data_IF_918037356158
#
_entry.id   IF_918037356158
#
_cell.length_a   1.000
_cell.length_b   1.000
_cell.length_c   1.000
_cell.angle_alpha   90.00
_cell.angle_beta   90.00
_cell.angle_gamma   90.00
#
_symmetry.space_group_name_H-M   'P 1'
#
loop_
_entity.id
_entity.type
_entity.pdbx_description
1 polymer ?
#
# COMPACT_ATOMS: atom_id res chain seq x y z
N UNK A 1 93.77 13.14 -4.88
CA UNK A 1 93.00 13.31 -3.43
C UNK A 1 91.71 12.52 -4.14
N UNK A 2 90.70 11.52 -4.13
CA UNK A 2 89.13 10.93 -4.72
C UNK A 2 88.99 11.06 -3.51
N UNK A 3 87.52 11.61 -3.83
CA UNK A 3 86.45 11.40 -2.50
C UNK A 3 85.37 10.65 -3.23
N UNK A 4 85.34 9.12 -2.93
CA UNK A 4 84.09 8.39 -3.60
C UNK A 4 82.67 8.60 -2.63
N UNK A 5 82.05 9.04 -3.36
CA UNK A 5 80.33 9.57 -2.57
C UNK A 5 79.89 7.82 -2.62
N UNK A 6 80.00 7.53 -1.73
CA UNK A 6 78.51 5.95 -1.89
C UNK A 6 77.03 6.47 -1.52
N UNK A 7 76.81 6.48 -2.88
CA UNK A 7 75.35 6.26 -2.86
C UNK A 7 74.42 5.31 -2.09
N UNK A 8 73.49 5.38 -1.15
CA UNK A 8 72.81 4.17 -0.26
C UNK A 8 71.12 4.56 -1.00
N UNK A 9 71.24 3.18 -1.76
CA UNK A 9 69.91 2.97 -2.41
C UNK A 9 69.07 2.09 -1.58
N UNK A 10 68.11 3.12 -1.01
CA UNK A 10 67.17 2.87 -0.12
C UNK A 10 65.63 2.29 -0.95
N UNK A 11 65.41 0.89 -1.09
CA UNK A 11 64.81 0.45 -1.78
C UNK A 11 63.45 0.47 -0.70
N UNK A 12 62.92 1.37 -1.25
CA UNK A 12 61.49 1.35 -0.51
C UNK A 12 60.45 0.24 -0.87
N UNK A 13 59.95 -1.04 -0.29
CA UNK A 13 59.00 -1.78 -0.27
C UNK A 13 57.39 -1.13 -0.46
N UNK A 14 57.15 -0.74 -1.56
CA UNK A 14 55.54 -0.38 -1.09
C UNK A 14 54.77 -1.28 -0.97
N UNK A 15 54.59 -1.77 0.07
CA UNK A 15 53.23 -2.79 0.43
C UNK A 15 52.03 -2.11 -0.32
N UNK A 16 51.67 -2.42 -1.43
CA UNK A 16 50.24 -1.88 -1.53
C UNK A 16 48.89 -2.85 -0.73
N UNK A 17 49.06 -2.26 0.31
CA UNK A 17 47.69 -3.04 1.00
C UNK A 17 46.38 -2.92 0.45
N UNK A 18 45.96 -3.75 -0.21
CA UNK A 18 44.63 -3.80 -1.40
C UNK A 18 43.85 -3.66 -0.02
N UNK A 19 43.23 -2.70 -0.23
CA UNK A 19 41.71 -2.11 0.64
C UNK A 19 41.14 -3.15 -0.19
N UNK A 20 40.36 -4.60 -0.08
CA UNK A 20 39.75 -5.29 -0.47
C UNK A 20 38.38 -4.92 0.25
N UNK A 21 38.09 -3.87 -0.31
CA UNK A 21 36.32 -3.46 0.47
C UNK A 21 35.50 -4.62 -0.01
N UNK A 22 35.53 -4.95 0.94
CA UNK A 22 34.20 -6.10 1.25
C UNK A 22 32.82 -5.19 1.00
N UNK A 23 32.45 -4.55 -0.09
CA UNK A 23 31.23 -4.19 -0.13
C UNK A 23 30.43 -5.39 -0.10
N UNK A 24 30.14 -5.36 0.84
CA UNK A 24 28.57 -6.72 0.68
C UNK A 24 27.86 -6.46 -0.37
N UNK A 25 27.71 -7.13 -1.49
CA UNK A 25 26.98 -6.70 -2.66
C UNK A 25 25.63 -7.40 -1.83
N UNK A 26 24.77 -6.38 -1.54
CA UNK A 26 23.50 -6.63 -1.18
C UNK A 26 22.67 -6.55 -2.81
N UNK A 27 22.27 -7.87 -2.66
CA UNK A 27 21.32 -8.33 -3.80
C UNK A 27 20.53 -6.87 -4.34
N UNK A 28 20.50 -6.58 -5.46
CA UNK A 28 19.79 -4.98 -5.79
C UNK A 28 18.51 -4.90 -5.57
N UNK A 29 17.90 -6.58 -6.73
CA UNK A 29 16.38 -6.60 -6.18
C UNK A 29 16.44 -6.90 -4.65
N UNK A 30 16.53 -6.78 -3.98
CA UNK A 30 16.76 -6.91 -2.47
C UNK A 30 16.68 -5.87 -2.19
N UNK A 31 17.30 -4.96 -2.23
CA UNK A 31 17.58 -3.92 -1.64
C UNK A 31 16.38 -2.44 -2.31
N UNK A 32 16.05 -2.89 -3.95
CA UNK A 32 15.02 -2.22 -3.85
C UNK A 32 13.72 -2.54 -3.26
N UNK A 33 13.37 -4.03 -3.36
CA UNK A 33 12.57 -4.43 -2.41
C UNK A 33 12.51 -3.77 -1.05
N UNK A 34 13.34 -3.70 -0.33
CA UNK A 34 13.32 -3.17 1.27
C UNK A 34 12.75 -1.56 0.59
N UNK A 35 13.54 -0.94 -0.25
CA UNK A 35 12.62 0.62 0.20
C UNK A 35 11.31 0.51 -0.18
N UNK A 36 10.69 0.04 -0.87
CA UNK A 36 9.46 -0.86 -1.58
C UNK A 36 8.81 -1.14 -0.16
N UNK A 37 8.78 -1.88 0.69
CA UNK A 37 8.36 -2.00 1.90
C UNK A 37 8.04 -1.20 2.90
N UNK A 38 10.34 0.21 3.08
CA UNK A 38 9.90 0.55 4.02
C UNK A 38 8.45 2.04 3.66
N UNK A 39 8.25 1.85 2.69
CA UNK A 39 7.37 2.78 2.58
C UNK A 39 5.60 2.57 2.05
N UNK A 40 5.40 1.56 1.49
CA UNK A 40 4.04 0.46 1.43
C UNK A 40 3.49 -0.50 2.61
N UNK A 41 4.66 -1.09 3.04
CA UNK A 41 3.87 -2.45 3.88
C UNK A 41 4.26 -1.91 5.35
N UNK A 42 5.21 -1.26 5.99
CA UNK A 42 5.62 -1.19 7.27
C UNK A 42 4.66 -0.71 8.23
N UNK A 43 3.47 0.47 8.10
CA UNK A 43 2.55 0.48 8.59
C UNK A 43 1.86 -0.31 8.95
N UNK A 44 1.56 -1.66 8.37
CA UNK A 44 0.90 -3.16 8.88
C UNK A 44 1.55 -4.01 9.29
N UNK A 45 2.97 -4.36 8.47
CA UNK A 45 3.75 -5.23 8.89
C UNK A 45 4.62 -5.27 9.62
N UNK A 46 5.25 -4.01 10.15
CA UNK A 46 6.10 -3.90 11.20
C UNK A 46 7.62 -3.82 10.05
N UNK A 47 8.52 -2.87 10.92
CA UNK A 47 10.34 -2.98 10.61
C UNK A 47 10.41 -4.36 9.67
N UNK A 48 10.24 -5.15 10.66
CA UNK A 48 10.98 -6.33 10.72
C UNK A 48 10.49 -7.33 10.34
N UNK A 49 8.94 -7.44 9.67
CA UNK A 49 8.06 -7.80 9.07
C UNK A 49 7.51 -8.82 9.99
N UNK A 50 6.97 -8.71 11.07
CA UNK A 50 5.89 -9.33 12.29
C UNK A 50 4.70 -9.22 12.72
N UNK A 51 4.31 -8.31 11.42
CA UNK A 51 3.12 -7.86 10.93
C UNK A 51 2.52 -7.01 12.37
N UNK A 52 3.56 -6.29 13.34
CA UNK A 52 3.62 -5.55 14.38
C UNK A 52 3.53 -3.81 13.88
N UNK A 53 2.95 -3.29 12.99
CA UNK A 53 3.29 -2.09 12.81
C UNK A 53 2.61 -1.07 13.27
N UNK A 54 2.60 0.36 13.33
CA UNK A 54 1.70 0.99 14.23
C UNK A 54 -0.05 0.82 13.94
N UNK A 55 -0.43 0.32 12.42
CA UNK A 55 -2.17 -0.06 12.26
C UNK A 55 -2.40 -1.04 12.36
N UNK A 56 -1.42 -1.90 13.20
CA UNK A 56 -1.62 -3.60 13.00
C UNK A 56 -2.63 -4.00 13.71
N UNK A 57 -2.54 -2.62 15.73
CA UNK A 57 -3.79 -2.89 16.27
C UNK A 57 -5.23 -2.51 15.80
N UNK A 58 -5.17 -1.74 14.68
CA UNK A 58 -7.09 -1.90 14.47
C UNK A 58 -7.40 -2.67 13.45
N UNK A 59 -6.40 -3.67 12.94
CA UNK A 59 -6.93 -4.76 11.98
C UNK A 59 -7.09 -5.82 12.56
N UNK A 60 -8.57 -6.49 12.38
CA UNK A 60 -8.60 -8.05 12.38
C UNK A 60 -9.46 -8.36 11.01
N UNK A 61 -8.90 -9.75 10.86
CA UNK A 61 -7.14 -10.18 11.19
C UNK A 61 -6.00 -9.48 11.16
N UNK A 62 -5.41 -9.73 12.25
CA UNK A 62 -3.87 -9.24 12.11
C UNK A 62 -3.01 -9.10 10.91
N UNK A 63 -2.08 -8.34 10.21
CA UNK A 63 -1.74 -8.39 9.44
C UNK A 63 -0.71 -9.75 9.56
N UNK A 64 -0.12 -10.79 8.17
CA UNK A 64 0.81 -11.39 8.31
C UNK A 64 2.05 -11.38 8.78
N UNK A 65 2.46 -12.29 9.47
CA UNK A 65 4.34 -12.04 10.17
C UNK A 65 5.10 -12.68 8.97
N UNK A 66 5.70 -11.90 8.45
CA UNK A 66 6.83 -12.25 7.05
C UNK A 66 8.00 -12.80 7.74
N UNK A 67 8.12 -13.12 8.77
CA UNK A 67 9.68 -13.61 9.73
C UNK A 67 9.07 -15.30 10.16
N UNK A 68 7.47 -15.36 9.92
CA UNK A 68 6.95 -16.94 10.17
C UNK A 68 7.40 -17.64 9.18
N UNK A 69 8.49 -18.45 9.29
CA UNK A 69 9.14 -19.52 7.82
C UNK A 69 8.64 -20.60 7.79
N UNK A 70 7.33 -20.96 8.77
CA UNK A 70 7.09 -22.35 8.97
C UNK A 70 5.81 -22.73 7.94
N UNK A 71 4.91 -23.67 7.62
CA UNK A 71 4.09 -23.63 6.95
C UNK A 71 2.73 -23.75 7.92
N UNK A 72 1.86 -23.18 7.46
CA UNK A 72 1.11 -22.91 5.97
C UNK A 72 1.94 -21.37 5.57
N UNK A 73 2.66 -20.50 6.26
CA UNK A 73 2.97 -19.35 6.11
C UNK A 73 3.82 -19.00 5.12
N UNK A 74 5.16 -18.23 5.21
CA UNK A 74 6.28 -17.81 4.56
C UNK A 74 7.10 -19.29 3.14
N UNK A 75 6.98 -20.11 4.37
CA UNK A 75 7.80 -21.06 4.32
C UNK A 75 7.04 -21.77 2.60
N UNK A 76 5.73 -21.98 2.93
CA UNK A 76 4.94 -22.95 2.41
C UNK A 76 4.68 -22.62 1.00
N UNK A 77 4.93 -20.92 0.90
CA UNK A 77 4.37 -19.92 -0.30
C UNK A 77 5.19 -20.26 -1.54
N UNK A 78 5.09 -19.78 -2.47
CA UNK A 78 5.89 -20.16 -3.81
C UNK A 78 5.87 -18.34 -4.27
N UNK A 79 6.81 -17.93 -4.81
CA UNK A 79 6.69 -16.91 -5.31
C UNK A 79 6.34 -16.26 -6.08
N UNK A 80 5.49 -17.15 -6.67
CA UNK A 80 4.29 -16.32 -8.11
C UNK A 80 2.89 -16.22 -6.39
N UNK A 81 3.06 -17.19 -5.74
CA UNK A 81 1.57 -16.95 -4.78
C UNK A 81 1.74 -15.44 -3.76
N UNK A 82 3.20 -15.18 -3.67
CA UNK A 82 3.30 -13.84 -2.68
C UNK A 82 3.23 -12.55 -3.66
N UNK A 83 3.89 -13.10 -5.33
CA UNK A 83 3.59 -12.10 -5.58
C UNK A 83 1.79 -12.00 -6.13
N UNK A 84 1.07 -12.60 -6.35
CA UNK A 84 -0.61 -12.76 -6.60
C UNK A 84 -0.99 -12.25 -4.98
N UNK A 85 -0.70 -12.22 -4.28
CA UNK A 85 -1.27 -11.74 -3.03
C UNK A 85 -0.54 -10.38 -2.63
N UNK A 86 0.45 -9.34 -2.92
CA UNK A 86 0.91 -8.41 -3.40
C UNK A 86 0.28 -7.60 -4.60
N UNK A 87 0.32 -8.25 -5.42
CA UNK A 87 -0.17 -7.65 -6.71
C UNK A 87 -2.17 -7.50 -6.56
N UNK A 88 -3.03 -8.67 -6.22
CA UNK A 88 -4.21 -8.80 -6.35
C UNK A 88 -4.65 -8.21 -5.06
N UNK A 89 -3.75 -7.91 -3.85
CA UNK A 89 -4.24 -8.16 -2.55
C UNK A 89 -5.07 -9.41 -1.92
N UNK A 90 -5.64 -9.62 -0.27
CA UNK A 90 -5.62 -10.97 0.47
C UNK A 90 -6.86 -10.68 -0.44
N UNK A 91 -7.97 -10.18 -1.22
CA UNK A 91 -9.16 -10.48 -1.41
C UNK A 91 -9.19 -11.08 -2.67
N UNK A 92 -7.88 -10.77 -3.18
CA UNK A 92 -7.79 -10.91 -4.73
C UNK A 92 -6.99 -12.93 -4.69
N UNK A 93 -6.45 -13.14 -3.38
CA UNK A 93 -6.41 -14.40 -3.21
C UNK A 93 -7.25 -15.51 -2.37
N UNK A 94 -8.79 -14.98 -1.83
CA UNK A 94 -9.37 -15.28 -1.20
C UNK A 94 -9.11 -15.16 0.69
N UNK A 95 -8.77 -14.37 0.86
CA UNK A 95 -8.52 -13.30 1.92
C UNK A 95 -8.82 -12.36 2.05
N UNK A 96 -8.62 -11.50 3.36
CA UNK A 96 -9.11 -10.54 4.36
C UNK A 96 -9.01 -9.58 3.19
N UNK A 97 -9.83 -8.77 2.83
CA UNK A 97 -9.89 -7.51 1.76
C UNK A 97 -9.10 -6.20 2.37
N UNK A 98 -8.45 -6.64 3.94
CA UNK A 98 -7.92 -5.52 4.62
C UNK A 98 -6.23 -5.46 3.99
N UNK A 99 -6.08 -6.34 3.55
CA UNK A 99 -4.65 -6.42 2.53
C UNK A 99 -4.78 -5.98 1.24
N UNK A 100 -4.79 -4.49 1.03
CA UNK A 100 -5.01 -3.85 -0.25
C UNK A 100 -3.97 -4.24 -1.72
N UNK A 101 -4.38 -3.81 -2.50
CA UNK A 101 -3.72 -4.70 -4.04
C UNK A 101 -3.01 -3.18 -4.46
N UNK A 102 -1.61 -3.91 -4.59
CA UNK A 102 -0.63 -2.92 -5.26
C UNK A 102 -0.03 -3.30 -6.71
N UNK A 103 -0.51 -4.22 -7.32
CA UNK A 103 -0.34 -3.90 -8.59
C UNK A 103 -0.69 -2.68 -9.46
N UNK A 104 -1.78 -2.08 -9.24
CA UNK A 104 -2.63 -1.07 -9.88
C UNK A 104 -1.50 0.45 -9.35
N UNK A 105 -0.66 0.34 -8.55
CA UNK A 105 0.43 1.28 -8.00
C UNK A 105 1.90 0.84 -8.33
N UNK A 106 1.69 -0.07 -7.59
CA UNK A 106 3.54 -0.81 -8.40
C UNK A 106 3.88 -1.50 -9.68
N UNK A 107 5.15 -1.80 -10.54
CA UNK A 107 5.36 -2.08 -11.24
C UNK A 107 5.68 -4.02 -11.01
N UNK A 108 5.26 -4.39 -12.04
CA UNK A 108 5.72 -6.26 -11.39
C UNK A 108 6.62 -6.62 -10.83
N UNK A 109 8.32 -6.06 -11.57
CA UNK A 109 9.44 -5.38 -11.06
C UNK A 109 9.41 -5.24 -9.88
N UNK A 110 8.77 -4.14 -9.37
CA UNK A 110 8.81 -3.37 -7.90
C UNK A 110 8.08 -4.93 -6.77
N UNK A 111 6.95 -5.43 -7.17
CA UNK A 111 6.65 -6.23 -6.90
C UNK A 111 7.21 -7.60 -6.47
N UNK A 112 8.05 -8.05 -7.87
CA UNK A 112 9.25 -9.24 -7.61
C UNK A 112 10.28 -9.20 -6.68
N UNK A 113 10.63 -7.40 -6.65
CA UNK A 113 11.82 -6.71 -5.72
C UNK A 113 11.28 -7.07 -3.78
N UNK A 114 9.82 -6.63 -3.92
CA UNK A 114 9.20 -7.18 -2.34
C UNK A 114 9.19 -8.43 -1.95
N UNK A 115 8.82 -9.59 -3.05
CA UNK A 115 8.88 -10.87 -2.61
C UNK A 115 10.49 -11.37 -2.47
N UNK A 116 11.00 -11.15 -3.10
CA UNK A 116 12.50 -10.73 -2.82
C UNK A 116 13.11 -10.58 -1.36
N UNK A 117 12.81 -9.19 -1.32
CA UNK A 117 13.12 -8.96 0.31
C UNK A 117 12.13 -9.45 1.39
N UNK A 118 11.18 -10.38 1.01
CA UNK A 118 9.62 -10.56 2.17
C UNK A 118 10.93 -11.86 2.61
N UNK A 119 11.51 -12.60 1.47
CA UNK A 119 12.22 -14.02 1.64
C UNK A 119 13.21 -13.70 2.41
N UNK A 120 14.52 -12.59 2.63
CA UNK A 120 14.72 -12.64 3.27
C UNK A 120 14.63 -12.32 5.08
N UNK A 121 13.32 -12.17 5.14
CA UNK A 121 12.93 -11.92 6.41
C UNK A 121 12.79 -13.47 6.98
N UNK A 122 12.17 -14.08 6.65
CA UNK A 122 12.35 -15.36 7.33
C UNK A 122 13.40 -16.31 6.95
N UNK A 123 14.07 -17.56 8.23
CA UNK A 123 15.55 -17.72 7.89
C UNK A 123 15.64 -19.22 7.21
N UNK A 124 14.41 -19.87 6.82
CA UNK A 124 13.67 -21.01 6.22
C UNK A 124 14.20 -20.84 4.75
N UNK A 125 15.08 -21.94 4.06
CA UNK A 125 15.63 -22.16 3.01
C UNK A 125 14.25 -21.84 2.15
N UNK A 126 14.08 -20.39 1.05
CA UNK A 126 13.33 -20.05 -0.01
C UNK A 126 13.76 -20.24 -1.24
N UNK A 127 13.49 -20.55 -2.78
CA UNK A 127 13.31 -20.25 -3.44
C UNK A 127 14.18 -19.32 -3.87
N UNK A 128 15.24 -19.19 -4.86
CA UNK A 128 15.56 -17.67 -5.43
C UNK A 128 14.77 -17.08 -6.20
N UNK A 129 14.59 -15.88 -5.91
CA UNK A 129 13.75 -14.49 -6.74
C UNK A 129 14.05 -14.45 -8.08
N UNK A 130 13.55 -14.48 -9.03
CA UNK A 130 14.04 -14.50 -10.26
C UNK A 130 12.92 -13.70 -11.15
N UNK A 131 12.84 -12.39 -11.53
CA UNK A 131 12.01 -11.67 -12.29
C UNK A 131 11.90 -11.53 -13.44
N UNK A 132 10.72 -12.55 -13.89
CA UNK A 132 10.49 -12.80 -15.52
C UNK A 132 10.82 -12.06 -16.27
N UNK A 133 11.31 -12.39 -17.46
CA UNK A 133 11.73 -11.55 -18.31
C UNK A 133 10.71 -11.03 -19.17
N UNK A 134 9.15 -10.90 -19.09
CA UNK A 134 8.19 -10.41 -19.36
C UNK A 134 7.60 -9.33 -18.58
N UNK A 135 8.12 -9.34 -17.31
CA UNK A 135 8.04 -8.66 -16.33
C UNK A 135 7.35 -6.69 -16.49
N UNK A 136 6.77 -6.16 -16.07
CA UNK A 136 6.58 -4.85 -16.26
C UNK A 136 7.43 -4.02 -15.74
N UNK A 137 8.21 -3.29 -16.23
CA UNK A 137 9.02 -3.12 -15.53
C UNK A 137 8.91 -1.11 -14.75
N UNK A 138 7.98 0.18 -15.49
CA UNK A 138 6.95 0.67 -15.51
C UNK A 138 5.87 0.80 -14.54
N UNK A 139 5.81 1.43 -13.60
CA UNK A 139 4.57 1.28 -12.97
C UNK A 139 3.16 1.63 -13.78
N UNK A 140 2.69 0.75 -13.42
CA UNK A 140 1.29 1.68 -14.52
C UNK A 140 0.82 3.12 -14.32
N UNK A 141 0.52 3.46 -16.18
CA UNK A 141 0.43 4.64 -15.84
C UNK A 141 -1.83 5.48 -16.11
N UNK A 142 -1.22 6.07 -15.28
CA UNK A 142 -2.55 6.94 -14.27
C UNK A 142 -3.01 8.04 -15.63
N UNK A 143 -4.11 7.49 -16.45
CA UNK A 143 -5.12 8.52 -17.39
C UNK A 143 -5.70 9.11 -16.32
N UNK A 144 -5.66 10.62 -16.32
CA UNK A 144 -6.28 11.43 -15.83
C UNK A 144 -7.87 11.97 -16.71
N UNK A 145 -8.72 10.87 -16.58
CA UNK A 145 -10.10 11.67 -16.72
C UNK A 145 -11.14 12.01 -15.65
N UNK A 146 -10.51 12.91 -15.57
CA UNK A 146 -11.77 13.80 -14.22
C UNK A 146 -13.19 14.15 -14.77
N UNK A 147 -14.02 13.40 -13.85
CA UNK A 147 -15.44 14.05 -14.03
C UNK A 147 -15.42 15.38 -13.67
N UNK A 148 -15.90 16.03 -14.06
CA UNK A 148 -16.66 17.36 -13.29
C UNK A 148 -17.79 17.06 -12.29
N UNK A 149 -18.63 16.88 -13.17
CA UNK A 149 -19.81 15.79 -12.08
C UNK A 149 -19.81 14.86 -12.20
N UNK A 150 -21.16 14.13 -11.19
CA UNK A 150 -21.47 13.11 -11.16
C UNK A 150 -22.77 12.46 -11.54
N UNK A 151 -23.27 11.96 -12.38
CA UNK A 151 -24.41 11.74 -12.72
C UNK A 151 -25.19 10.50 -12.41
N UNK A 152 -26.51 10.59 -11.69
CA UNK A 152 -27.01 9.66 -11.16
C UNK A 152 -27.62 9.15 -11.53
N UNK A 153 -27.65 7.16 -12.13
CA UNK A 153 -28.45 6.72 -12.96
C UNK A 153 -30.20 7.00 -12.91
N UNK A 154 -30.94 8.17 -13.57
CA UNK A 154 -32.17 7.96 -13.66
C UNK A 154 -32.87 6.83 -13.62
N UNK A 155 -33.02 6.04 -12.45
CA UNK A 155 -34.02 4.86 -12.45
C UNK A 155 -35.48 4.99 -12.73
N UNK A 156 -36.32 4.30 -13.91
CA UNK A 156 -37.41 4.06 -13.88
C UNK A 156 -37.92 2.92 -13.08
N UNK A 157 -39.56 3.09 -12.20
CA UNK A 157 -39.71 2.31 -11.59
C UNK A 157 -40.45 1.20 -12.34
N UNK A 158 -40.84 0.02 -11.63
CA UNK A 158 -41.83 -0.88 -12.56
C UNK A 158 -42.60 -0.60 -13.21
N UNK A 159 -43.25 0.38 -12.43
CA UNK A 159 -44.56 1.25 -12.90
C UNK A 159 -44.21 2.25 -13.55
N UNK A 160 -43.30 1.95 -14.84
CA UNK A 160 -42.95 3.11 -15.42
C UNK A 160 -42.50 5.00 -15.01
N UNK A 161 -42.93 4.91 -13.37
CA UNK A 161 -42.91 6.44 -12.83
C UNK A 161 -41.16 6.56 -12.93
N UNK A 162 -40.68 7.70 -12.62
CA UNK A 162 -39.29 8.25 -12.08
C UNK A 162 -39.20 7.68 -10.99
N UNK A 163 -38.40 6.94 -10.29
CA UNK A 163 -37.76 6.50 -8.70
C UNK A 163 -37.43 7.92 -8.46
N UNK A 164 -37.86 8.02 -7.00
CA UNK A 164 -36.97 9.22 -6.49
C UNK A 164 -35.47 8.88 -6.61
N UNK A 165 -35.03 10.31 -6.72
CA UNK A 165 -32.89 10.39 -6.56
C UNK A 165 -32.72 10.57 -5.61
N UNK A 166 -33.17 10.97 -4.59
CA UNK A 166 -33.08 10.51 -3.08
C UNK A 166 -33.22 9.23 -2.49
N UNK A 167 -33.89 8.28 -2.94
CA UNK A 167 -34.11 7.03 -2.48
C UNK A 167 -32.82 5.98 -3.10
N UNK A 168 -32.64 6.79 -4.66
CA UNK A 168 -31.91 5.93 -5.44
C UNK A 168 -30.63 6.12 -4.59
N UNK A 169 -29.91 7.15 -4.59
CA UNK A 169 -28.93 7.60 -3.69
C UNK A 169 -28.71 7.30 -2.28
N UNK A 170 -29.88 6.97 -1.70
CA UNK A 170 -29.90 6.14 -0.37
C UNK A 170 -29.23 4.56 -0.76
N UNK A 171 -29.92 4.05 -1.57
CA UNK A 171 -29.64 2.52 -1.36
C UNK A 171 -28.06 2.47 -2.47
N UNK A 172 -27.94 3.61 -3.23
CA UNK A 172 -26.42 3.68 -3.18
C UNK A 172 -25.09 3.80 -2.18
N UNK A 173 -26.13 4.17 -1.61
CA UNK A 173 -25.07 4.62 -0.44
C UNK A 173 -25.05 3.40 0.50
N UNK A 174 -25.68 3.18 0.85
CA UNK A 174 -26.02 1.70 1.46
C UNK A 174 -25.24 0.29 0.97
N UNK A 175 -24.96 0.31 -0.48
CA UNK A 175 -24.58 -0.68 -1.42
C UNK A 175 -22.75 -0.15 -0.94
N UNK A 176 -22.72 1.52 -1.34
CA UNK A 176 -21.33 1.76 -0.93
C UNK A 176 -20.91 1.52 0.39
N UNK A 177 -21.19 1.44 1.15
CA UNK A 177 -20.85 1.08 2.49
C UNK A 177 -20.13 -0.26 2.68
N UNK A 178 -20.98 -1.10 1.92
CA UNK A 178 -20.83 -2.56 1.98
C UNK A 178 -19.69 -2.94 1.32
N UNK A 179 -19.43 -2.22 0.17
CA UNK A 179 -18.14 -2.20 -0.89
C UNK A 179 -16.86 -1.44 -0.19
N UNK A 180 -17.40 -0.18 0.47
CA UNK A 180 -16.10 0.42 1.12
C UNK A 180 -15.36 -0.17 2.52
N UNK A 181 -16.66 -1.22 3.21
CA UNK A 181 -15.87 -2.02 4.15
C UNK A 181 -15.50 -3.22 4.23
N UNK A 182 -16.78 -3.86 3.25
CA UNK A 182 -16.27 -5.60 2.98
C UNK A 182 -15.98 -5.84 1.96
N UNK A 183 -15.66 -5.15 1.05
CA UNK A 183 -15.19 -5.65 -0.80
C UNK A 183 -14.12 -4.96 -1.03
N UNK A 184 -13.54 -3.58 -0.63
CA UNK A 184 -12.20 -3.00 -0.90
C UNK A 184 -11.46 -2.97 0.32
N UNK A 185 -12.08 -2.96 1.57
CA UNK A 185 -11.62 -3.34 2.98
C UNK A 185 -10.63 -1.61 3.40
N UNK A 186 -11.38 -0.50 2.51
CA UNK A 186 -11.05 0.68 2.93
C UNK A 186 -10.55 0.75 4.57
N UNK A 187 -11.82 0.80 5.08
CA UNK A 187 -11.46 0.68 6.72
C UNK A 187 -9.86 -0.09 7.55
N UNK A 188 -8.95 -0.50 6.23
CA UNK A 188 -7.51 -0.90 6.69
C UNK A 188 -7.01 0.66 6.86
N UNK A 189 -7.10 1.26 6.38
CA UNK A 189 -6.23 2.60 6.16
C UNK A 189 -7.03 3.82 6.63
N UNK A 190 -8.50 3.84 6.89
CA UNK A 190 -9.06 4.73 7.29
C UNK A 190 -10.13 4.62 8.20
N UNK A 191 -10.27 5.46 9.36
CA UNK A 191 -11.27 5.58 10.29
C UNK A 191 -12.49 6.35 9.92
N UNK A 192 -13.60 5.65 10.02
CA UNK A 192 -15.03 6.09 10.56
C UNK A 192 -15.64 5.96 11.53
N UNK A 193 -15.94 7.21 12.11
CA UNK A 193 -16.53 6.88 13.94
C UNK A 193 -15.30 6.92 15.01
N UNK A 194 -14.13 7.15 14.44
CA UNK A 194 -13.27 6.33 15.31
C UNK A 194 -12.97 5.27 15.17
N UNK A 195 -13.51 4.18 14.57
CA UNK A 195 -12.77 2.56 14.13
C UNK A 195 -12.69 2.64 12.62
N UNK A 196 -11.38 1.77 12.82
CA UNK A 196 -10.83 1.40 11.10
C UNK A 196 -9.12 1.59 11.50
N UNK A 197 -8.78 1.81 10.32
CA UNK A 197 -7.22 2.57 10.24
C UNK A 197 -7.16 3.70 10.57
N UNK A 198 -5.48 3.97 10.38
CA UNK A 198 -4.89 5.39 10.88
C UNK A 198 -3.73 5.57 10.09
N UNK A 199 -3.87 5.03 8.48
CA UNK A 199 -2.97 5.23 7.88
C UNK A 199 -3.17 6.63 6.93
N UNK A 200 -4.24 6.34 6.27
CA UNK A 200 -5.21 7.35 5.88
C UNK A 200 -6.03 8.60 6.98
N UNK A 201 -6.22 9.78 6.24
CA UNK A 201 -6.82 10.50 7.39
C UNK A 201 -8.76 9.94 7.15
N UNK A 202 -8.88 10.39 8.72
CA UNK A 202 -10.15 10.08 8.88
C UNK A 202 -11.07 10.46 7.76
N UNK A 203 -12.05 9.18 7.11
CA UNK A 203 -13.11 10.20 6.68
C UNK A 203 -14.34 10.54 7.38
N UNK A 204 -14.74 10.82 9.14
CA UNK A 204 -15.72 10.68 9.74
C UNK A 204 -16.34 12.05 9.25
N UNK A 205 -16.00 12.79 8.47
CA UNK A 205 -16.27 14.45 7.74
C UNK A 205 -16.10 14.42 6.40
N UNK A 206 -15.53 13.67 5.74
CA UNK A 206 -15.10 13.44 4.13
C UNK A 206 -16.34 14.25 3.67
N UNK A 207 -17.51 14.06 3.90
CA UNK A 207 -18.79 14.46 2.82
C UNK A 207 -19.42 15.75 3.33
N UNK A 208 -18.88 16.33 4.37
CA UNK A 208 -19.12 17.93 4.53
C UNK A 208 -18.04 18.21 3.78
N UNK A 209 -16.28 17.63 3.94
CA UNK A 209 -15.35 18.56 3.30
C UNK A 209 -14.79 18.58 2.08
N UNK A 210 -15.60 17.72 0.98
CA UNK A 210 -14.84 17.47 -0.10
C UNK A 210 -16.48 17.35 -0.81
N UNK A 211 -16.17 17.46 -2.37
CA UNK A 211 -17.15 17.73 -3.16
C UNK A 211 -16.96 16.22 -3.87
N UNK A 212 -18.18 15.47 -4.05
CA UNK A 212 -18.36 14.59 -4.40
C UNK A 212 -17.55 13.85 -5.75
N UNK A 213 -17.29 15.09 -7.18
CA UNK A 213 -16.91 14.66 -8.05
C UNK A 213 -15.25 14.60 -7.83
N UNK A 214 -14.89 15.27 -6.55
CA UNK A 214 -13.45 15.20 -6.22
C UNK A 214 -13.58 13.44 -5.34
N UNK A 215 -13.98 13.38 -4.45
CA UNK A 215 -14.24 12.05 -3.94
C UNK A 215 -13.99 10.65 -5.33
N UNK A 216 -15.19 10.53 -6.09
CA UNK A 216 -15.51 10.17 -7.00
C UNK A 216 -13.77 9.67 -7.51
N UNK A 217 -13.45 10.99 -8.05
CA UNK A 217 -12.41 10.99 -9.12
C UNK A 217 -10.72 10.30 -8.38
N UNK A 218 -10.77 10.98 -7.08
CA UNK A 218 -9.73 10.67 -6.11
C UNK A 218 -9.52 9.09 -5.55
N UNK A 219 -11.25 8.39 -5.40
CA UNK A 219 -11.15 6.98 -4.90
C UNK A 219 -10.81 6.06 -6.39
N UNK A 220 -11.00 6.91 -7.54
CA UNK A 220 -10.95 5.95 -9.18
C UNK A 220 -9.49 6.07 -9.18
N UNK A 221 -8.47 6.84 -9.03
CA UNK A 221 -6.97 6.98 -9.53
C UNK A 221 -6.27 8.14 -8.95
N UNK A 222 -6.12 7.63 -7.58
CA UNK A 222 -5.56 8.51 -6.36
C UNK A 222 -4.32 8.75 -6.99
N UNK A 223 -3.06 8.37 -7.88
CA UNK A 223 -1.70 8.49 -8.45
C UNK A 223 -2.00 9.77 -9.50
N UNK A 224 -3.10 9.83 -9.78
CA UNK A 224 -3.46 10.90 -11.28
C UNK A 224 -3.73 11.98 -10.66
N UNK A 225 -3.95 12.39 -9.17
CA UNK A 225 -4.25 13.10 -8.62
C UNK A 225 -2.97 14.06 -7.57
N UNK A 226 -2.45 12.99 -7.08
CA UNK A 226 -1.48 12.66 -6.14
C UNK A 226 -0.60 12.01 -6.28
N UNK A 227 0.78 12.17 -7.32
CA UNK A 227 1.99 10.88 -7.66
C UNK A 227 2.60 10.67 -6.14
N UNK A 228 2.87 9.59 -6.33
CA UNK A 228 3.26 8.79 -5.34
C UNK A 228 2.52 9.03 -3.82
N UNK A 229 1.36 9.19 -3.59
CA UNK A 229 0.39 8.94 -2.60
C UNK A 229 0.48 7.23 -2.46
N UNK A 230 0.29 6.83 -1.04
CA UNK A 230 0.27 5.68 -0.79
C UNK A 230 -1.01 4.92 -0.83
N UNK A 231 -2.00 5.77 -0.63
CA UNK A 231 -3.17 5.12 -0.93
C UNK A 231 -3.65 4.24 -2.47
N UNK A 232 -3.61 3.01 -2.62
CA UNK A 232 -3.79 2.46 -3.57
C UNK A 232 -4.42 2.58 -4.59
N UNK A 233 -4.66 2.12 -5.73
CA UNK A 233 -5.53 1.95 -7.09
C UNK A 233 -6.13 0.65 -6.55
N UNK A 234 -7.25 0.85 -6.31
CA UNK A 234 -8.04 -0.56 -6.17
C UNK A 234 -9.21 -0.70 -7.79
N UNK A 235 -8.88 -0.09 -9.23
CA UNK A 235 -8.94 -0.18 -9.93
C UNK A 235 -10.69 0.01 -9.96
N UNK A 236 -11.58 0.50 -9.54
CA UNK A 236 -12.80 0.71 -9.18
C UNK A 236 -13.72 0.86 -10.13
N UNK A 237 -14.70 0.07 -10.88
CA UNK A 237 -15.66 0.10 -11.63
C UNK A 237 -16.03 1.22 -11.07
N UNK A 238 -17.01 2.05 -12.07
CA UNK A 238 -17.66 3.59 -12.22
C UNK A 238 -18.66 3.06 -10.95
N UNK A 239 -19.64 2.34 -11.47
CA UNK A 239 -21.03 1.93 -10.27
C UNK A 239 -20.73 1.42 -9.00
N UNK A 240 -18.95 0.78 -8.53
CA UNK A 240 -18.73 1.00 -7.27
C UNK A 240 -18.39 2.27 -6.90
N UNK A 241 -17.14 3.08 -7.40
CA UNK A 241 -17.54 4.23 -7.43
C UNK A 241 -18.24 5.55 -6.95
N UNK A 242 -18.93 5.34 -7.79
CA UNK A 242 -19.93 6.15 -7.73
C UNK A 242 -20.80 5.78 -6.35
N UNK A 243 -21.47 4.69 -5.72
CA UNK A 243 -21.82 3.81 -4.76
C UNK A 243 -21.17 4.54 -3.72
N UNK A 244 -19.75 4.09 -3.42
CA UNK A 244 -18.68 4.20 -2.49
C UNK A 244 -18.66 6.22 -2.05
N UNK A 245 -18.68 6.81 -3.38
CA UNK A 245 -18.87 8.31 -3.16
C UNK A 245 -20.30 8.93 -2.43
N UNK A 246 -21.42 8.15 -2.94
CA UNK A 246 -22.61 8.56 -2.17
C UNK A 246 -22.12 8.19 -0.59
N UNK A 247 -21.82 6.97 -0.08
CA UNK A 247 -21.75 6.92 0.92
C UNK A 247 -20.76 7.92 1.72
N UNK A 248 -19.89 8.05 1.05
CA UNK A 248 -18.81 8.83 2.03
C UNK A 248 -19.37 10.26 1.77
N UNK A 249 -20.10 10.58 0.94
CA UNK A 249 -20.73 11.94 1.15
C UNK A 249 -21.82 11.87 2.13
N UNK A 250 -22.31 10.81 3.12
CA UNK A 250 -23.17 10.54 3.98
C UNK A 250 -22.52 11.02 5.11
N UNK A 251 -21.11 10.77 5.40
CA UNK A 251 -20.54 11.20 6.51
C UNK A 251 -19.96 12.80 7.08
N UNK A 252 -21.13 13.03 8.00
CA UNK A 252 -21.15 14.21 8.33
C UNK A 252 -20.82 14.60 9.77
N UNK A 253 -20.21 14.25 10.34
CA UNK A 253 -20.06 13.96 11.82
C UNK A 253 -19.24 15.49 12.31
N UNK A 254 -20.19 15.98 13.27
CA UNK A 254 -19.32 17.19 13.81
C UNK A 254 -18.01 17.23 14.14
N UNK A 255 -17.73 18.63 14.08
CA UNK A 255 -16.30 18.22 14.31
C UNK A 255 -15.85 17.61 15.80
N UNK A 256 -15.16 16.79 15.90
CA UNK A 256 -14.63 16.22 17.10
C UNK A 256 -13.95 17.30 17.80
N UNK A 257 -14.91 17.49 19.16
CA UNK A 257 -14.54 18.61 20.18
C UNK A 257 -12.73 18.55 20.52
N UNK A 258 -12.37 19.64 21.06
CA UNK A 258 -10.75 19.38 21.71
C UNK A 258 -10.69 18.49 22.38
N UNK A 259 -9.45 17.77 22.51
CA UNK A 259 -8.86 16.27 23.59
C UNK A 259 -9.73 16.55 24.17
N UNK A 260 -10.66 15.88 25.36
CA UNK A 260 -11.28 16.49 26.42
C UNK A 260 -9.54 16.46 27.44
N UNK A 261 -9.09 17.50 27.69
CA UNK A 261 -7.78 17.66 28.74
C UNK A 261 -7.88 16.73 30.06
N UNK A 262 -6.83 15.82 29.72
CA UNK A 262 -6.40 15.08 30.80
C UNK A 262 -6.62 16.34 31.97
N UNK A 263 -7.83 16.24 33.07
CA UNK A 263 -7.77 17.22 33.71
C UNK A 263 -6.35 16.71 34.91
N UNK A 264 -5.92 18.24 34.71
CA UNK A 264 -4.94 17.97 35.90
C UNK A 264 -5.12 17.62 37.36
N UNK A 265 -4.93 16.72 38.12
CA UNK A 265 -4.99 16.45 39.39
C UNK A 265 -3.73 17.12 40.20
N UNK A 266 -4.58 18.32 40.68
CA UNK A 266 -3.56 18.78 41.30
C UNK A 266 -3.51 18.02 43.03
#
# INVERSE_FOLDING_TARGET
>A
MSRSVIINLISGILVAGGLTSCSLFRDPLVSEGKQVYSYYCTHCHGKSGHGDGFNAQNLDPKPRDHTDGGEPYMGGRTNEELFEAVSKGGRGIGKSSLMPPWGGVLSEKEIWSLVAYMRTLHKNSAPKVVVPKEAKLERPKFVSSRKKTIEIPVTVGEDGNPVDVAEVKAKLAQTGERLFEKKYGCTACHAVGGVGGKVGPSLSRVGFRLRDAYIFNWIKNPQSIIPGTKMPNFQLRDQDALAITLYLKTLKAPPEGPPEGKAGGA
#
